data_IF_277174019273
#
_entry.id   IF_277174019273
#
_cell.length_a   1.000
_cell.length_b   1.000
_cell.length_c   1.000
_cell.angle_alpha   90.00
_cell.angle_beta   90.00
_cell.angle_gamma   90.00
#
_symmetry.space_group_name_H-M   'P 1'
#
loop_
_entity.id
_entity.type
_entity.pdbx_description
1 polymer ?
#
# COMPACT_ATOMS: atom_id res chain seq x y z
N UNK A 1 -5.10 2.26 -12.48
CA UNK A 1 -4.06 1.19 -12.36
C UNK A 1 -4.03 0.65 -10.92
N UNK A 2 -3.79 1.51 -9.96
CA UNK A 2 -3.75 1.07 -8.53
C UNK A 2 -4.61 1.99 -7.67
N UNK A 3 -4.74 1.69 -6.40
CA UNK A 3 -5.56 2.54 -5.48
C UNK A 3 -4.79 3.81 -5.11
N UNK A 4 -5.38 4.66 -4.31
CA UNK A 4 -4.70 5.92 -3.89
C UNK A 4 -3.77 5.63 -2.70
N UNK A 5 -3.42 6.67 -1.98
CA UNK A 5 -2.51 6.49 -0.79
C UNK A 5 -3.36 6.25 0.47
N UNK A 6 -2.73 5.76 1.52
CA UNK A 6 -3.46 5.49 2.81
C UNK A 6 -4.60 4.48 2.56
N UNK A 7 -4.38 3.53 1.67
CA UNK A 7 -5.43 2.52 1.38
C UNK A 7 -5.07 1.20 2.10
N UNK A 8 -5.95 0.71 2.94
CA UNK A 8 -5.67 -0.57 3.67
C UNK A 8 -5.47 -1.69 2.66
N UNK A 9 -4.27 -2.21 2.57
CA UNK A 9 -3.98 -3.32 1.61
C UNK A 9 -3.19 -4.43 2.30
N UNK A 10 -3.11 -5.58 1.67
CA UNK A 10 -2.35 -6.73 2.27
C UNK A 10 -0.89 -6.66 1.80
N UNK A 11 0.02 -6.77 2.75
CA UNK A 11 1.47 -6.73 2.46
C UNK A 11 1.93 -8.06 1.87
N UNK A 12 2.74 -8.00 0.84
CA UNK A 12 3.22 -9.26 0.18
C UNK A 12 2.33 -9.58 -1.03
N UNK A 13 1.16 -8.98 -1.10
CA UNK A 13 0.24 -9.24 -2.25
C UNK A 13 0.51 -8.25 -3.39
N UNK A 14 1.19 -7.17 -3.11
CA UNK A 14 1.51 -6.14 -4.15
C UNK A 14 0.20 -5.63 -4.78
N UNK A 15 -0.76 -5.30 -3.95
CA UNK A 15 -2.07 -4.77 -4.48
C UNK A 15 -1.95 -3.27 -4.76
N UNK A 16 -1.23 -2.55 -3.91
CA UNK A 16 -1.07 -1.08 -4.12
C UNK A 16 -0.10 -0.80 -5.28
N UNK A 17 0.13 0.46 -5.58
CA UNK A 17 1.07 0.82 -6.69
C UNK A 17 2.50 0.38 -6.34
N UNK A 18 3.36 0.38 -7.33
CA UNK A 18 4.78 -0.02 -7.16
C UNK A 18 5.57 1.09 -6.44
N UNK A 19 5.22 2.33 -6.66
CA UNK A 19 5.94 3.46 -5.98
C UNK A 19 5.56 3.50 -4.50
N UNK A 20 4.42 2.96 -4.15
CA UNK A 20 3.98 2.94 -2.72
C UNK A 20 4.11 1.52 -2.16
N UNK A 21 3.99 1.37 -0.86
CA UNK A 21 4.11 0.00 -0.24
C UNK A 21 3.03 -0.19 0.83
N UNK A 22 2.66 -1.43 1.07
CA UNK A 22 1.62 -1.72 2.11
C UNK A 22 2.29 -1.77 3.48
N UNK A 23 2.02 -0.80 4.33
CA UNK A 23 2.65 -0.79 5.69
C UNK A 23 2.07 -1.92 6.54
N UNK A 24 2.90 -2.50 7.39
CA UNK A 24 2.42 -3.61 8.27
C UNK A 24 2.00 -3.03 9.63
N UNK A 25 2.80 -2.15 10.19
CA UNK A 25 2.46 -1.53 11.51
C UNK A 25 1.24 -0.62 11.35
N UNK A 26 1.16 0.10 10.24
CA UNK A 26 0.01 1.02 10.00
C UNK A 26 -1.11 0.25 9.27
N UNK A 27 -0.75 -0.75 8.49
CA UNK A 27 -1.75 -1.57 7.74
C UNK A 27 -2.40 -0.77 6.59
N UNK A 28 -1.69 0.18 6.03
CA UNK A 28 -2.27 0.97 4.89
C UNK A 28 -1.18 1.30 3.86
N UNK A 29 -1.59 1.71 2.68
CA UNK A 29 -0.61 2.06 1.61
C UNK A 29 0.01 3.43 1.91
N UNK A 30 1.27 3.60 1.60
CA UNK A 30 1.94 4.91 1.86
C UNK A 30 3.18 5.07 0.97
N UNK A 31 3.80 6.22 1.01
CA UNK A 31 5.02 6.47 0.19
C UNK A 31 6.25 5.83 0.84
N UNK A 32 7.29 5.62 0.07
CA UNK A 32 8.53 5.00 0.62
C UNK A 32 9.52 6.10 1.01
N UNK A 33 9.60 7.13 0.22
CA UNK A 33 10.54 8.26 0.53
C UNK A 33 9.96 9.57 -0.03
#
# INVERSE_FOLDING_TARGET
ACKGVFDACTPGKNECCPNRVCSDKHKWCKWKL
#
